data_IF_077827827785
#
_entry.id   IF_077827827785
#
_cell.length_a   1.000
_cell.length_b   1.000
_cell.length_c   1.000
_cell.angle_alpha   90.00
_cell.angle_beta   90.00
_cell.angle_gamma   90.00
#
_symmetry.space_group_name_H-M   'P 1'
#
loop_
_entity.id
_entity.type
_entity.pdbx_description
1 polymer ?
#
# COMPACT_ATOMS: atom_id res chain seq x y z
N UNK A 1 -11.99 16.47 -13.56
CA UNK A 1 -10.83 16.98 -13.07
C UNK A 1 -9.24 15.35 -12.94
N UNK A 2 -10.07 14.70 -13.26
CA UNK A 2 -8.98 13.60 -13.77
C UNK A 2 -8.44 14.24 -15.20
N UNK A 3 -9.46 14.87 -16.03
CA UNK A 3 -8.82 15.53 -16.69
C UNK A 3 -8.18 16.60 -17.22
N UNK A 4 -7.50 17.02 -15.89
CA UNK A 4 -6.18 17.54 -15.96
C UNK A 4 -5.14 16.88 -15.58
N UNK A 5 -4.95 16.00 -15.37
CA UNK A 5 -3.48 15.42 -15.54
C UNK A 5 -3.48 14.59 -16.89
N UNK A 6 -2.11 14.36 -16.90
CA UNK A 6 -1.67 13.92 -18.29
C UNK A 6 -2.07 11.83 -17.99
N UNK A 7 -2.60 11.61 -19.42
CA UNK A 7 -2.62 10.21 -19.62
C UNK A 7 -1.48 9.23 -20.31
N UNK A 8 -0.21 10.08 -20.12
CA UNK A 8 0.69 9.36 -20.44
C UNK A 8 1.60 8.09 -19.24
N UNK A 9 1.90 7.93 -20.15
CA UNK A 9 2.77 6.36 -18.71
C UNK A 9 3.78 7.22 -18.08
N UNK A 10 3.61 6.40 -16.84
CA UNK A 10 5.01 6.58 -16.02
C UNK A 10 6.15 6.01 -16.34
N UNK A 11 7.21 5.58 -16.50
CA UNK A 11 8.13 4.86 -16.51
C UNK A 11 8.73 4.42 -15.52
N UNK A 12 9.53 3.12 -15.23
CA UNK A 12 10.31 2.62 -14.24
C UNK A 12 9.33 1.75 -13.42
N UNK A 13 8.28 1.29 -14.17
CA UNK A 13 7.14 0.15 -13.70
C UNK A 13 7.25 -0.61 -14.52
N UNK A 14 8.12 -2.05 -13.94
CA UNK A 14 8.30 -2.98 -15.13
C UNK A 14 7.02 -3.59 -15.68
N UNK A 15 7.54 -4.32 -17.26
CA UNK A 15 6.39 -4.67 -17.90
C UNK A 15 5.37 -5.33 -17.68
N UNK A 16 4.21 -4.88 -18.08
CA UNK A 16 2.97 -5.85 -17.43
C UNK A 16 2.37 -4.87 -16.53
N UNK A 17 2.57 -3.67 -15.48
CA UNK A 17 2.56 -2.72 -15.07
C UNK A 17 1.81 -1.27 -16.20
N UNK A 18 0.91 -0.74 -16.21
CA UNK A 18 0.80 0.28 -17.00
C UNK A 18 0.57 1.79 -16.05
N UNK A 19 1.41 2.11 -15.45
CA UNK A 19 1.24 3.53 -14.40
C UNK A 19 0.64 4.45 -15.27
N UNK A 20 -0.51 5.70 -15.62
CA UNK A 20 -0.23 6.66 -15.84
C UNK A 20 -0.34 8.04 -15.31
N UNK A 21 0.06 9.27 -15.60
CA UNK A 21 -0.20 9.97 -14.81
C UNK A 21 -1.29 10.47 -13.83
N UNK A 22 -2.47 10.43 -14.43
CA UNK A 22 -3.76 10.69 -13.98
C UNK A 22 -4.13 8.97 -13.04
N UNK A 23 -3.51 8.28 -12.81
CA UNK A 23 -3.78 7.41 -11.77
C UNK A 23 -3.26 7.85 -10.23
N UNK A 24 -2.34 8.76 -10.60
CA UNK A 24 -1.40 9.24 -9.43
C UNK A 24 -2.69 10.67 -8.85
N UNK A 25 -3.70 10.75 -9.77
CA UNK A 25 -4.22 11.69 -9.01
C UNK A 25 -5.23 12.01 -8.10
N UNK A 26 -5.39 10.28 -7.34
CA UNK A 26 -6.04 9.91 -6.41
C UNK A 26 -5.01 10.38 -4.92
N UNK A 27 -3.62 10.73 -4.89
CA UNK A 27 -2.61 11.01 -3.44
C UNK A 27 -2.88 12.16 -3.01
N UNK A 28 -4.10 13.41 -3.92
CA UNK A 28 -4.66 14.03 -3.48
C UNK A 28 -5.54 14.06 -2.28
N UNK A 29 -5.74 15.08 -1.93
CA UNK A 29 -6.51 15.49 -0.58
C UNK A 29 -8.09 15.41 -0.60
N UNK A 30 -8.69 14.64 -0.26
CA UNK A 30 -9.84 14.11 -0.41
C UNK A 30 -10.24 13.15 -1.20
N UNK A 31 -9.58 12.04 -1.59
CA UNK A 31 -9.30 11.13 -2.78
C UNK A 31 -9.24 9.93 -2.05
N UNK A 32 -10.11 9.09 -2.34
CA UNK A 32 -9.67 7.63 -2.05
C UNK A 32 -8.02 7.14 -3.06
N UNK A 33 -6.74 6.45 -2.19
CA UNK A 33 -6.01 5.98 -2.93
C UNK A 33 -6.68 4.62 -3.79
N UNK A 34 -6.19 4.71 -4.89
CA UNK A 34 -6.72 3.52 -6.22
C UNK A 34 -5.70 2.61 -5.88
N UNK A 35 -6.08 1.41 -6.55
CA UNK A 35 -5.55 0.09 -6.50
C UNK A 35 -4.03 0.39 -7.02
N UNK A 36 -3.91 1.20 -8.16
CA UNK A 36 -2.32 1.43 -9.22
C UNK A 36 -1.66 2.30 -7.89
N UNK A 37 -2.04 3.27 -7.16
CA UNK A 37 -1.04 4.16 -6.56
C UNK A 37 -0.55 3.47 -5.08
N UNK A 38 -1.48 2.56 -4.75
CA UNK A 38 -0.81 1.62 -3.48
C UNK A 38 0.26 0.70 -4.23
N UNK A 39 -0.42 -0.34 -5.46
CA UNK A 39 0.80 -0.84 -6.28
C UNK A 39 2.42 -0.35 -6.13
N UNK A 40 1.78 0.89 -6.92
CA UNK A 40 3.64 1.58 -7.67
C UNK A 40 4.24 2.16 -6.52
N UNK A 41 3.47 2.56 -4.85
CA UNK A 41 4.09 2.85 -3.84
C UNK A 41 5.05 1.89 -3.26
N UNK A 42 4.40 0.10 -3.30
CA UNK A 42 4.43 -0.70 -2.61
C UNK A 42 6.02 -1.28 -3.63
N UNK A 43 5.52 -1.17 -4.24
CA UNK A 43 7.15 -1.60 -5.74
C UNK A 43 7.95 -0.47 -5.57
N UNK A 44 8.05 0.34 -5.78
CA UNK A 44 9.00 1.57 -5.05
C UNK A 44 9.59 1.54 -3.76
N UNK A 45 8.88 0.86 -2.65
CA UNK A 45 9.51 0.27 -2.00
C UNK A 45 10.42 -0.89 -1.58
N UNK A 46 9.86 -1.74 -2.13
CA UNK A 46 10.44 -3.24 -2.89
C UNK A 46 11.81 -2.85 -3.66
N UNK A 47 11.80 -1.75 -4.17
CA UNK A 47 13.09 -1.68 -4.99
C UNK A 47 14.11 -1.09 -4.66
N UNK A 48 13.82 0.37 -3.29
CA UNK A 48 14.39 0.82 -2.13
C UNK A 48 15.37 0.02 -1.26
N UNK A 49 14.18 -1.01 -1.03
CA UNK A 49 14.86 -1.21 0.46
C UNK A 49 15.37 -3.33 0.55
N UNK A 50 14.17 -3.73 -0.68
CA UNK A 50 15.12 -5.08 -1.17
C UNK A 50 15.24 -6.24 0.27
N UNK A 51 14.72 -5.88 0.90
CA UNK A 51 14.11 -6.68 2.75
C UNK A 51 12.94 -7.04 3.24
N UNK A 52 12.25 -7.24 2.31
CA UNK A 52 10.78 -7.24 1.92
C UNK A 52 10.10 -7.97 0.93
N UNK A 53 9.28 -8.98 0.75
CA UNK A 53 8.41 -9.78 -0.71
C UNK A 53 7.41 -8.89 -0.16
N UNK A 54 7.14 -8.33 -1.01
CA UNK A 54 5.30 -7.63 -1.85
C UNK A 54 4.60 -8.32 -2.52
N UNK A 55 3.61 -9.01 -1.81
CA UNK A 55 2.47 -9.96 -2.79
C UNK A 55 0.89 -8.82 -2.65
N UNK A 56 0.83 -8.49 -3.67
CA UNK A 56 -0.47 -7.97 -4.59
C UNK A 56 -1.71 -8.34 -4.12
N UNK A 57 -2.56 -8.65 -2.96
CA UNK A 57 -3.83 -9.13 -3.12
C UNK A 57 -4.86 -8.66 -4.24
N UNK A 58 -5.64 -9.81 -4.57
CA UNK A 58 -7.18 -9.37 -5.25
C UNK A 58 -7.71 -8.85 -4.41
N UNK A 59 -8.89 -7.75 -4.58
CA UNK A 59 -9.65 -7.46 -3.51
C UNK A 59 -10.57 -8.33 -3.41
N UNK A 60 -10.70 -8.52 -2.00
CA UNK A 60 -11.58 -9.27 -1.26
C UNK A 60 -12.76 -8.64 -1.08
N UNK A 61 -14.01 -9.74 -1.68
CA UNK A 61 -15.74 -9.14 -1.28
C UNK A 61 -16.22 -9.62 0.08
N UNK A 62 -16.86 -8.65 0.23
CA UNK A 62 -17.86 -9.52 1.54
C UNK A 62 -18.83 -9.30 1.53
N UNK A 63 -20.30 -9.93 1.80
CA UNK A 63 -20.13 -11.31 2.69
C UNK A 63 -19.68 -12.07 1.56
N UNK A 64 -18.37 -13.06 2.44
CA UNK A 64 -17.66 -14.29 1.24
C UNK A 64 -18.97 -15.33 1.30
N UNK A 65 -18.74 -15.46 0.30
CA UNK A 65 -19.58 -16.98 -0.10
C UNK A 65 -19.59 -18.39 0.85
N UNK A 66 -18.60 -18.22 0.97
CA UNK A 66 -18.33 -19.33 2.43
C UNK A 66 -17.33 -18.64 3.22
N UNK A 67 -17.51 -19.25 4.24
CA UNK A 67 -16.58 -19.28 6.03
C UNK A 67 -14.96 -19.58 5.93
N UNK A 68 -14.40 -20.36 4.45
CA UNK A 68 -13.69 -21.27 4.43
C UNK A 68 -12.96 -20.79 3.42
N UNK A 69 -11.26 -21.20 3.65
CA UNK A 69 -9.99 -20.67 2.34
C UNK A 69 -10.98 -19.20 1.59
N UNK A 70 -10.25 -18.18 2.53
CA UNK A 70 -10.90 -17.08 2.36
C UNK A 70 -9.25 -16.36 1.29
N UNK A 71 -8.19 -17.26 1.55
CA UNK A 71 -6.96 -16.82 1.07
C UNK A 71 -6.64 -17.62 -0.28
N UNK A 72 -6.82 -17.07 -1.60
CA UNK A 72 -6.45 -18.23 -2.79
C UNK A 72 -5.08 -19.09 -2.44
N UNK A 73 -5.51 -20.56 -2.64
CA UNK A 73 -4.11 -21.15 -3.05
C UNK A 73 -2.92 -20.58 -3.93
N UNK A 74 -3.08 -19.99 -5.08
CA UNK A 74 -2.29 -18.84 -5.36
C UNK A 74 -1.17 -18.32 -4.81
N UNK A 75 -2.22 -17.23 -3.75
CA UNK A 75 -1.27 -16.89 -2.70
C UNK A 75 -0.84 -17.10 -1.47
N UNK A 76 -1.62 -18.94 -0.93
CA UNK A 76 -1.02 -19.26 -0.05
C UNK A 76 0.86 -19.77 -0.94
N UNK A 77 0.67 -20.36 -2.08
CA UNK A 77 2.16 -20.69 -2.68
C UNK A 77 3.14 -19.64 -2.52
N UNK A 78 2.59 -18.14 -2.91
CA UNK A 78 3.24 -17.17 -2.82
C UNK A 78 4.00 -16.80 -1.75
N UNK A 79 3.15 -17.20 -0.93
CA UNK A 79 3.41 -16.94 0.68
C UNK A 79 4.58 -17.75 0.93
N UNK A 80 4.51 -18.79 0.54
CA UNK A 80 5.62 -20.00 1.16
C UNK A 80 6.84 -19.88 -0.13
N UNK A 81 6.35 -19.45 -0.86
CA UNK A 81 7.63 -19.33 -1.96
C UNK A 81 8.31 -18.05 -1.85
N UNK A 82 8.19 -16.53 -0.81
CA UNK A 82 8.74 -15.70 -0.43
C UNK A 82 9.91 -16.24 0.53
N UNK A 83 10.87 -15.23 0.21
CA UNK A 83 12.51 -15.53 0.48
C UNK A 83 13.27 -14.79 1.67
N UNK A 84 11.76 -13.36 1.75
CA UNK A 84 12.11 -12.51 2.89
C UNK A 84 11.25 -13.21 4.43
N UNK A 85 11.99 -12.86 5.29
CA UNK A 85 11.06 -12.69 6.90
C UNK A 85 9.90 -11.82 6.56
N UNK A 86 9.84 -10.82 6.28
CA UNK A 86 8.70 -9.36 6.03
C UNK A 86 7.79 -9.41 4.54
N UNK A 87 7.15 -10.42 4.90
CA UNK A 87 5.26 -11.00 3.51
C UNK A 87 5.09 -9.73 3.94
N UNK A 88 4.56 -8.72 2.99
CA UNK A 88 3.77 -6.95 2.95
C UNK A 88 2.57 -7.29 1.56
N UNK A 89 1.14 -7.74 2.45
CA UNK A 89 0.31 -7.72 1.22
C UNK A 89 -1.01 -6.73 1.70
N UNK A 90 -0.95 -5.55 1.03
CA UNK A 90 -2.10 -4.80 0.88
C UNK A 90 -3.55 -5.40 0.57
N UNK A 91 -4.18 -5.18 1.36
CA UNK A 91 -5.60 -5.76 0.93
C UNK A 91 -6.65 -4.67 0.60
N UNK A 92 -7.34 -4.84 -0.64
CA UNK A 92 -8.38 -3.84 -0.91
C UNK A 92 -9.99 -4.64 -0.38
N UNK A 93 -10.62 -4.28 0.51
CA UNK A 93 -11.84 -5.19 1.04
C UNK A 93 -13.41 -4.28 0.07
N UNK A 94 -13.75 -5.05 -0.94
CA UNK A 94 -15.02 -4.62 -1.60
C UNK A 94 -14.87 -3.27 -2.46
N UNK A 95 -13.35 -3.13 -2.92
CA UNK A 95 -12.91 -1.97 -3.64
C UNK A 95 -13.10 -0.74 -3.18
N UNK A 96 -13.16 -0.35 -1.91
CA UNK A 96 -13.62 0.94 -1.01
C UNK A 96 -12.64 0.93 0.13
N UNK A 97 -11.87 0.11 0.89
CA UNK A 97 -11.22 -0.16 2.22
C UNK A 97 -9.84 -1.09 1.97
N UNK A 98 -8.92 -0.23 2.34
CA UNK A 98 -7.65 -0.81 2.46
C UNK A 98 -7.52 -1.37 3.85
N UNK A 99 -6.75 -2.13 3.78
CA UNK A 99 -6.27 -2.55 5.44
C UNK A 99 -4.79 -3.19 4.57
N UNK A 100 -4.00 -3.38 5.35
CA UNK A 100 -2.40 -4.05 5.92
C UNK A 100 -2.32 -5.13 6.54
N UNK A 101 -1.84 -6.49 5.92
CA UNK A 101 -1.22 -7.77 6.35
C UNK A 101 0.03 -7.69 6.36
N UNK A 102 0.61 -8.23 7.54
CA UNK A 102 1.86 -8.39 7.30
C UNK A 102 2.14 -9.55 8.01
N UNK A 103 3.19 -10.61 6.99
CA UNK A 103 3.69 -11.81 8.25
C UNK A 103 5.32 -11.51 8.12
N UNK A 104 5.22 -11.94 9.52
CA UNK A 104 6.45 -11.67 10.38
C UNK A 104 7.08 -12.67 10.79
N UNK A 105 7.74 -13.53 9.95
CA UNK A 105 8.32 -15.11 9.96
C UNK A 105 9.58 -15.00 11.24
N UNK A 106 10.55 -14.32 11.13
CA UNK A 106 11.05 -13.97 12.56
C UNK A 106 10.49 -14.08 14.06
N UNK A 107 8.87 -13.50 14.05
CA UNK A 107 8.43 -13.24 15.30
C UNK A 107 7.19 -14.36 15.26
N UNK A 108 7.11 -15.84 14.09
CA UNK A 108 6.05 -16.47 13.83
C UNK A 108 4.96 -15.94 13.90
N UNK A 109 4.62 -14.60 13.48
CA UNK A 109 3.47 -13.78 13.62
C UNK A 109 2.70 -13.00 12.42
N UNK A 110 1.12 -12.72 12.22
CA UNK A 110 0.53 -12.33 11.35
C UNK A 110 -0.02 -11.24 11.90
N UNK A 111 0.46 -10.00 11.43
CA UNK A 111 -0.20 -8.35 11.49
C UNK A 111 -1.28 -7.86 10.73
N UNK A 112 -2.72 -8.33 11.28
CA UNK A 112 -3.63 -7.07 10.79
C UNK A 112 -3.32 -5.26 10.86
N UNK A 113 -3.43 -4.74 10.31
CA UNK A 113 -3.79 -3.21 10.65
C UNK A 113 -4.93 -3.00 9.87
N UNK A 114 -5.71 -2.07 10.81
CA UNK A 114 -6.65 -1.59 10.06
C UNK A 114 -6.97 0.07 10.78
N UNK A 115 -7.10 0.49 9.61
CA UNK A 115 -7.53 2.55 9.97
C UNK A 115 -8.73 2.71 10.65
N UNK A 116 -9.97 1.97 10.24
CA UNK A 116 -10.59 2.02 11.28
C UNK A 116 -11.35 1.55 12.18
N UNK A 117 -10.82 0.07 12.22
CA UNK A 117 -11.17 -0.49 13.39
C UNK A 117 -11.30 0.06 14.77
N UNK A 118 -12.66 -0.28 15.54
CA UNK A 118 -12.75 0.01 17.17
C UNK A 118 -13.10 -1.29 17.54
N UNK A 119 -12.57 -2.30 16.74
CA UNK A 119 -12.67 -3.42 17.73
C UNK A 119 -11.02 -4.70 18.05
N UNK A 120 -11.55 -4.95 19.33
CA UNK A 120 -10.04 -5.64 19.71
C UNK A 120 -9.81 -6.88 19.78
N UNK A 121 -9.80 -7.86 18.72
CA UNK A 121 -9.66 -9.36 18.28
C UNK A 121 -8.53 -8.97 17.60
N UNK A 122 -7.47 -9.94 18.21
CA UNK A 122 -6.62 -10.18 18.24
C UNK A 122 -5.10 -9.21 17.47
N UNK A 123 -4.39 -8.78 18.02
CA UNK A 123 -2.81 -8.59 17.66
C UNK A 123 -2.58 -7.33 17.32
N UNK A 124 -3.62 -6.59 17.43
CA UNK A 124 -3.96 -5.34 16.44
C UNK A 124 -2.71 -4.23 17.18
N UNK A 125 -1.42 -4.21 16.94
CA UNK A 125 -0.46 -2.73 17.35
C UNK A 125 -1.29 -1.72 17.70
N UNK A 126 -0.71 -0.99 18.73
CA UNK A 126 -1.18 0.29 18.74
C UNK A 126 -1.12 1.05 18.04
N UNK A 127 -2.31 1.77 16.84
CA UNK A 127 -1.98 2.29 15.53
C UNK A 127 -2.79 3.12 15.82
N UNK A 128 -2.87 4.31 14.65
CA UNK A 128 -3.19 5.76 14.80
C UNK A 128 -4.80 5.27 14.25
N UNK A 129 -6.37 5.41 14.70
CA UNK A 129 -7.03 5.17 14.01
C UNK A 129 -7.64 6.42 13.27
N UNK A 130 -8.16 6.33 11.70
CA UNK A 130 -8.35 7.36 10.73
C UNK A 130 -9.61 7.50 11.48
N UNK A 131 -10.11 9.15 11.00
CA UNK A 131 -10.93 10.30 11.88
C UNK A 131 -12.24 10.59 10.77
N UNK A 132 -11.50 10.23 9.39
CA UNK A 132 -12.14 10.71 7.99
C UNK A 132 -12.31 9.50 7.21
N UNK A 133 -12.79 9.56 6.30
CA UNK A 133 -13.81 8.54 5.51
C UNK A 133 -12.83 8.05 4.28
N UNK A 134 -11.57 8.96 3.75
CA UNK A 134 -10.69 9.19 2.30
C UNK A 134 -9.62 8.67 2.65
N UNK A 135 -8.53 8.65 3.98
CA UNK A 135 -7.42 8.41 4.46
C UNK A 135 -6.90 6.86 4.37
N UNK A 136 -7.98 5.62 4.25
CA UNK A 136 -7.65 4.37 4.88
C UNK A 136 -6.50 3.93 3.92
N UNK A 137 -6.39 4.63 2.31
CA UNK A 137 -5.18 4.34 1.89
C UNK A 137 -3.61 4.58 2.23
N UNK A 138 -3.93 5.71 2.50
CA UNK A 138 -2.78 6.81 2.99
C UNK A 138 -2.16 5.84 4.36
N UNK A 139 -2.96 5.55 5.29
CA UNK A 139 -2.49 4.93 6.91
C UNK A 139 -1.81 3.74 6.08
N UNK A 140 -2.65 2.69 5.31
CA UNK A 140 -1.63 1.86 5.21
C UNK A 140 -0.44 1.78 4.54
N UNK A 141 -0.09 2.90 3.78
CA UNK A 141 1.07 3.44 3.33
C UNK A 141 2.07 3.11 4.17
N UNK A 142 1.68 4.73 5.17
CA UNK A 142 2.48 4.92 6.34
C UNK A 142 2.67 3.69 6.89
N UNK A 143 1.79 2.92 7.18
CA UNK A 143 2.05 1.56 8.16
C UNK A 143 3.55 0.59 7.62
N UNK A 144 3.32 0.77 6.47
CA UNK A 144 4.40 -0.32 5.86
C UNK A 144 5.45 0.51 5.94
N UNK A 145 5.83 1.95 5.08
CA UNK A 145 6.87 2.76 4.99
C UNK A 145 7.32 3.12 6.41
N UNK A 146 6.78 3.04 7.62
CA UNK A 146 7.56 3.39 8.70
C UNK A 146 8.22 1.83 9.25
N UNK A 147 7.95 0.81 8.64
CA UNK A 147 8.97 -0.31 8.84
C UNK A 147 10.24 0.02 8.07
N UNK A 148 10.55 0.63 6.90
CA UNK A 148 11.88 1.14 6.65
C UNK A 148 12.48 2.40 6.73
N UNK A 149 11.94 3.54 7.53
CA UNK A 149 12.20 4.62 8.24
C UNK A 149 11.47 5.36 8.95
N UNK A 150 12.75 4.56 10.09
CA UNK A 150 11.98 5.19 11.77
C UNK A 150 11.54 7.04 11.57
N UNK A 151 12.43 7.36 10.94
CA UNK A 151 11.91 9.06 11.36
C UNK A 151 10.82 9.33 11.03
N UNK A 152 9.97 8.89 10.39
CA UNK A 152 8.85 8.84 9.94
C UNK A 152 7.71 9.26 11.00
N UNK A 153 7.92 10.80 11.13
CA UNK A 153 7.16 11.60 12.52
C UNK A 153 5.59 10.74 12.23
N UNK A 154 4.85 10.26 13.56
CA UNK A 154 3.54 10.32 13.47
C UNK A 154 2.12 12.26 13.23
N UNK A 155 2.82 12.71 11.95
CA UNK A 155 1.78 13.75 12.20
C UNK A 155 0.41 13.28 11.85
N UNK A 156 -0.58 13.06 12.19
CA UNK A 156 -1.78 12.57 11.55
C UNK A 156 -3.28 14.07 12.10
N UNK A 157 -2.32 15.45 11.89
CA UNK A 157 -3.49 16.31 11.59
C UNK A 157 -3.60 16.60 10.07
N UNK A 158 -4.69 17.62 9.63
CA UNK A 158 -5.12 17.61 8.47
C UNK A 158 -3.81 18.10 7.72
N UNK A 159 -3.08 18.90 7.93
CA UNK A 159 -1.88 19.40 7.79
C UNK A 159 -0.74 18.62 7.27
N UNK A 160 -0.54 17.27 8.43
CA UNK A 160 0.10 16.22 8.62
C UNK A 160 0.15 15.32 7.28
N UNK A 161 -1.24 15.28 7.06
CA UNK A 161 -1.80 13.67 6.49
C UNK A 161 -1.52 14.51 5.13
N UNK A 162 -2.15 15.97 4.84
CA UNK A 162 -1.71 16.40 3.36
C UNK A 162 -0.28 16.47 3.05
N UNK A 163 0.69 16.73 3.74
CA UNK A 163 1.95 16.61 3.71
C UNK A 163 2.44 14.81 3.28
N UNK A 164 1.71 14.09 4.16
CA UNK A 164 2.20 12.55 3.54
C UNK A 164 1.41 12.41 2.40
N UNK A 165 0.79 13.13 2.05
CA UNK A 165 -0.34 12.95 0.73
C UNK A 165 0.91 13.35 -0.64
N UNK A 166 1.65 14.23 -0.04
CA UNK A 166 2.62 14.91 -1.41
C UNK A 166 3.67 14.08 -1.33
N UNK A 167 4.15 13.46 0.18
CA UNK A 167 5.77 12.90 0.16
C UNK A 167 5.48 11.44 -0.66
N UNK A 168 4.38 10.61 -0.59
CA UNK A 168 3.79 9.35 -1.42
C UNK A 168 4.14 9.77 -2.97
N UNK A 169 3.19 10.94 -3.19
CA UNK A 169 3.59 11.26 -4.64
C UNK A 169 4.50 11.71 -5.36
N UNK A 170 5.67 12.48 -4.56
CA UNK A 170 6.83 12.31 -4.65
C UNK A 170 7.75 11.24 -4.89
N UNK A 171 7.58 10.54 -3.85
CA UNK A 171 8.62 9.18 -3.82
C UNK A 171 8.08 8.39 -5.20
N UNK A 172 6.90 8.19 -6.11
CA UNK A 172 7.03 7.51 -7.08
C UNK A 172 7.18 7.97 -7.93
N UNK A 173 7.04 9.51 -7.74
CA UNK A 173 7.84 10.43 -9.29
C UNK A 173 9.33 10.78 -9.43
N UNK A 174 9.70 10.40 -8.08
CA UNK A 174 11.64 10.40 -7.82
C UNK A 174 11.91 9.07 -8.44
N UNK A 175 10.85 7.78 -8.07
CA UNK A 175 11.34 6.55 -8.20
C UNK A 175 11.15 6.46 -10.02
N UNK A 176 10.00 6.71 -10.99
CA UNK A 176 10.22 7.21 -12.01
C UNK A 176 10.97 7.86 -12.61
N UNK A 177 11.65 9.17 -12.43
CA UNK A 177 12.50 10.16 -12.99
C UNK A 177 13.74 8.74 -12.70
N UNK A 178 14.44 8.80 -11.74
CA UNK A 178 15.84 8.04 -11.76
C UNK A 178 15.72 7.35 -12.27
N UNK A 179 14.52 5.84 -12.96
CA UNK A 179 14.50 5.01 -13.66
C UNK A 179 14.44 5.14 -15.42
N UNK A 180 14.23 6.44 -15.64
CA UNK A 180 14.97 7.09 -16.74
C UNK A 180 16.17 7.46 -16.69
N UNK A 181 16.98 7.57 -16.43
CA UNK A 181 18.54 7.66 -16.38
C UNK A 181 19.46 6.17 -16.95
N UNK A 182 18.28 5.36 -16.05
CA UNK A 182 19.25 3.78 -16.29
C UNK A 182 18.79 3.44 -17.83
N UNK A 183 18.04 3.74 -18.63
CA UNK A 183 17.44 3.43 -20.04
C UNK A 183 18.57 3.82 -21.44
N UNK A 184 19.28 4.68 -20.96
CA UNK A 184 20.30 5.85 -22.17
C UNK A 184 21.69 5.02 -22.39
#
# INVERSE_FOLDING_TARGET
MVDTWPFERLPGFGEGFDLDWNHLCCARSGCWYHDNLINVFMMTLVEKFKNNTTLFLLSLHTPAPSKGKRIPPRTLRLVAAADKDMVFMPLNINGNHWVRLVIDRSRTTIYCFESFNKRPNQNLLAAPIQKDSDNCGLFIILHFWRRFVKEMRSDYTTVGLLRRQWDVLRTVVDFSDASKGEQD
#
